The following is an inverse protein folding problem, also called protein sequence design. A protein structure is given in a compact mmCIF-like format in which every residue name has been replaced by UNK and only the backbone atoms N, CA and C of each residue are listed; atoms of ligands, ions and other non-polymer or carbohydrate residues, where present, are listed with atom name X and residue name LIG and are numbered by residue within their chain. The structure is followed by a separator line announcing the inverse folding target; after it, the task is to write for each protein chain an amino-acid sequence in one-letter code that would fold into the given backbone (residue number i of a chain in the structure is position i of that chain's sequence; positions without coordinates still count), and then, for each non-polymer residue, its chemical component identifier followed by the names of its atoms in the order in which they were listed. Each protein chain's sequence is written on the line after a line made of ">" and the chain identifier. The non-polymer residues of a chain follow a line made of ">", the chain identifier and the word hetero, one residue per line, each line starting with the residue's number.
data_IF_449645191608
#
_entry.id   IF_449645191608
#
_cell.length_a   1.000
_cell.length_b   1.000
_cell.length_c   1.000
_cell.angle_alpha   90.00
_cell.angle_beta   90.00
_cell.angle_gamma   90.00
#
_symmetry.space_group_name_H-M   'P 1'
#
loop_
_entity.id
_entity.type
_entity.pdbx_description
1 polymer ?
#
# COMPACT_ATOMS: atom_id res chain seq x y z
N UNK A 1 14.67 -10.53 17.59
CA UNK A 1 13.36 -10.82 16.59
C UNK A 1 12.86 -9.95 15.30
N UNK A 2 12.92 -10.53 13.92
CA UNK A 2 13.05 -9.92 13.02
C UNK A 2 11.12 -9.73 12.90
N UNK A 3 10.43 -8.44 13.01
CA UNK A 3 9.15 -8.31 12.70
C UNK A 3 8.83 -9.53 11.68
N UNK A 4 7.80 -10.24 12.48
CA UNK A 4 6.83 -10.92 11.31
C UNK A 4 6.15 -10.08 10.20
N UNK A 5 6.05 -9.84 8.69
CA UNK A 5 4.89 -9.43 8.19
C UNK A 5 5.41 -8.41 7.43
N UNK A 6 6.95 -7.94 6.73
CA UNK A 6 7.85 -7.09 6.07
C UNK A 6 6.90 -7.69 4.30
N UNK A 7 5.55 -7.39 4.33
CA UNK A 7 4.87 -7.87 3.09
C UNK A 7 5.12 -6.55 2.28
N UNK A 8 6.16 -6.84 0.98
CA UNK A 8 7.20 -5.75 -0.19
C UNK A 8 6.54 -6.10 -1.16
N UNK A 9 5.26 -7.29 -1.32
CA UNK A 9 4.47 -7.12 -2.99
C UNK A 9 3.78 -8.12 -2.34
N UNK A 10 2.75 -7.77 -3.62
CA UNK A 10 1.20 -8.58 -3.21
C UNK A 10 1.15 -9.67 -3.81
N UNK A 11 0.72 -10.47 -2.70
CA UNK A 11 0.81 -11.75 -3.22
C UNK A 11 -0.23 -11.96 -3.77
N UNK A 12 -0.23 -13.55 -4.86
CA UNK A 12 -1.36 -13.99 -5.55
C UNK A 12 -2.06 -14.18 -5.11
N UNK A 13 -3.17 -14.90 -5.21
CA UNK A 13 -4.53 -15.26 -4.80
C UNK A 13 -3.89 -16.44 -3.98
N UNK A 14 -4.39 -16.15 -2.95
CA UNK A 14 -4.33 -17.01 -1.82
C UNK A 14 -4.95 -18.31 -2.10
N UNK A 15 -5.80 -18.50 -2.40
CA UNK A 15 -6.72 -19.79 -3.03
C UNK A 15 -6.14 -20.11 -4.24
N UNK A 16 -5.82 -21.67 -5.22
CA UNK A 16 -6.50 -22.23 -6.45
C UNK A 16 -7.54 -21.57 -7.18
N UNK A 17 -6.87 -20.83 -8.07
CA UNK A 17 -7.92 -20.53 -9.30
C UNK A 17 -8.75 -21.74 -9.73
N UNK A 18 -9.91 -21.79 -10.23
CA UNK A 18 -10.10 -23.18 -11.06
C UNK A 18 -11.20 -22.05 -12.23
N UNK A 19 -10.70 -22.22 -13.41
CA UNK A 19 -11.91 -21.69 -14.82
C UNK A 19 -12.83 -22.73 -15.39
N UNK A 20 -14.13 -22.29 -14.95
CA UNK A 20 -15.42 -23.23 -15.12
C UNK A 20 -16.07 -22.58 -16.58
N UNK A 21 -16.19 -23.59 -17.51
CA UNK A 21 -16.88 -23.17 -18.50
C UNK A 21 -18.33 -22.75 -18.34
N UNK A 22 -18.41 -22.41 -17.82
CA UNK A 22 -19.80 -21.34 -17.35
C UNK A 22 -19.75 -19.82 -17.98
N UNK A 23 -20.48 -18.93 -18.39
CA UNK A 23 -20.49 -17.74 -18.41
C UNK A 23 -20.69 -17.07 -17.22
N UNK A 24 -19.43 -15.70 -16.71
CA UNK A 24 -19.17 -14.71 -15.66
C UNK A 24 -20.66 -13.97 -15.89
N UNK A 25 -20.64 -13.73 -14.54
CA UNK A 25 -21.91 -13.13 -14.41
C UNK A 25 -21.38 -11.89 -13.97
N UNK A 26 -20.05 -11.15 -13.93
CA UNK A 26 -19.27 -10.15 -13.63
C UNK A 26 -18.76 -9.79 -15.30
N UNK A 27 -18.61 -10.44 -16.01
CA UNK A 27 -18.10 -9.50 -17.63
C UNK A 27 -19.27 -10.07 -18.41
N UNK A 28 -19.89 -9.21 -18.83
CA UNK A 28 -20.58 -9.35 -20.54
C UNK A 28 -19.79 -9.89 -21.46
N UNK A 29 -19.95 -11.13 -22.36
CA UNK A 29 -19.45 -12.17 -23.13
C UNK A 29 -18.50 -12.86 -22.77
N UNK A 30 -17.69 -13.06 -21.39
CA UNK A 30 -17.49 -13.97 -20.96
C UNK A 30 -17.35 -15.21 -20.71
N UNK A 31 -17.36 -16.25 -21.44
CA UNK A 31 -17.95 -17.73 -21.85
C UNK A 31 -17.21 -18.76 -20.76
N UNK A 32 -16.77 -17.85 -19.76
CA UNK A 32 -16.32 -18.99 -18.74
C UNK A 32 -16.12 -18.29 -17.57
N UNK A 33 -15.65 -18.55 -16.18
CA UNK A 33 -16.22 -18.22 -15.18
C UNK A 33 -14.32 -18.68 -14.05
N UNK A 34 -14.10 -17.43 -13.58
CA UNK A 34 -12.83 -17.69 -12.66
C UNK A 34 -13.08 -17.95 -11.39
N UNK A 35 -12.92 -18.96 -10.78
CA UNK A 35 -13.08 -18.90 -9.00
C UNK A 35 -12.10 -18.92 -8.58
N UNK A 36 -12.19 -18.64 -7.30
CA UNK A 36 -11.23 -19.09 -6.06
C UNK A 36 -11.81 -20.08 -5.70
N UNK A 37 -11.18 -21.69 -5.32
CA UNK A 37 -11.82 -22.51 -4.60
C UNK A 37 -11.52 -22.08 -3.67
N UNK A 38 -11.63 -23.77 -2.51
CA UNK A 38 -11.45 -23.76 -1.05
C UNK A 38 -10.00 -24.36 -0.64
N UNK A 39 -9.18 -24.59 -1.69
CA UNK A 39 -7.95 -25.31 -1.74
C UNK A 39 -6.89 -23.95 -1.88
N UNK A 40 -6.10 -23.76 -0.36
CA UNK A 40 -4.83 -22.78 -0.95
C UNK A 40 -3.67 -23.20 -1.91
N UNK A 41 -3.69 -21.92 -2.30
CA UNK A 41 -2.27 -22.31 -2.80
C UNK A 41 -0.87 -22.61 -2.49
N UNK A 42 0.36 -23.24 -3.18
CA UNK A 42 1.47 -23.56 -2.75
C UNK A 42 1.83 -22.47 -1.83
N UNK A 43 2.07 -21.17 -3.14
CA UNK A 43 2.71 -19.93 -2.99
C UNK A 43 2.04 -19.74 -1.21
N UNK A 44 0.70 -20.03 -1.01
CA UNK A 44 0.26 -19.65 -0.15
C UNK A 44 0.74 -19.93 1.20
N UNK A 45 0.81 -21.49 1.18
CA UNK A 45 1.28 -22.14 2.43
C UNK A 45 2.97 -22.14 2.11
N UNK A 46 3.43 -22.15 1.50
CA UNK A 46 5.11 -21.71 1.73
C UNK A 46 5.40 -19.89 2.23
N UNK A 47 4.25 -19.54 2.09
CA UNK A 47 4.53 -17.80 2.98
C UNK A 47 3.97 -17.79 4.53
N UNK A 48 3.45 -19.19 4.90
CA UNK A 48 2.62 -19.64 6.18
C UNK A 48 1.72 -18.78 6.75
N UNK A 49 0.72 -18.91 5.60
CA UNK A 49 -0.66 -18.35 5.86
C UNK A 49 -1.76 -18.72 6.92
N UNK A 50 -1.47 -19.83 7.65
CA UNK A 50 -1.50 -20.58 8.33
C UNK A 50 -1.43 -19.37 9.88
N UNK A 51 -0.44 -18.94 9.91
CA UNK A 51 0.04 -18.21 11.16
C UNK A 51 -0.19 -16.58 10.77
N UNK A 52 -0.62 -15.92 9.58
CA UNK A 52 -1.16 -14.56 8.92
C UNK A 52 -1.85 -13.99 10.13
N UNK A 53 -1.80 -12.80 10.58
CA UNK A 53 -2.79 -12.18 11.15
C UNK A 53 -3.77 -11.51 9.89
N UNK A 54 -5.08 -11.64 9.91
CA UNK A 54 -5.84 -10.77 9.05
C UNK A 54 -6.00 -9.79 9.55
N UNK A 55 -6.04 -8.33 9.05
CA UNK A 55 -6.02 -7.02 9.14
C UNK A 55 -7.08 -6.55 8.07
N UNK A 56 -7.86 -5.37 7.86
CA UNK A 56 -8.98 -4.49 7.43
C UNK A 56 -7.69 -4.23 5.93
N UNK A 57 -7.55 -4.38 5.02
CA UNK A 57 -7.44 -3.65 3.71
C UNK A 57 -7.49 -2.15 4.14
N UNK A 58 -7.07 -1.12 3.84
CA UNK A 58 -7.00 0.27 3.47
C UNK A 58 -6.64 0.87 1.84
N UNK A 59 -7.69 0.94 1.30
CA UNK A 59 -7.62 1.61 -0.04
C UNK A 59 -6.78 2.83 -0.19
N UNK A 60 -5.34 2.63 0.18
CA UNK A 60 -4.54 3.76 0.04
C UNK A 60 -4.00 3.55 -0.29
N UNK A 61 -2.50 4.46 -1.02
CA UNK A 61 -1.31 4.25 -1.26
C UNK A 61 -0.01 3.16 -0.69
N UNK A 62 0.80 2.81 -0.60
CA UNK A 62 1.64 2.46 -0.21
C UNK A 62 2.53 3.41 0.30
N UNK A 63 3.35 3.70 1.72
CA UNK A 63 4.60 4.13 2.00
C UNK A 63 4.89 3.70 3.28
N UNK A 64 6.10 3.84 4.10
CA UNK A 64 6.93 3.29 4.97
C UNK A 64 7.70 4.75 5.29
N UNK A 65 8.36 4.75 6.77
CA UNK A 65 9.68 5.60 7.00
C UNK A 65 10.86 5.53 7.08
N UNK A 66 11.88 6.21 6.62
CA UNK A 66 13.24 5.43 6.66
C UNK A 66 14.13 6.58 6.30
N UNK A 67 15.43 6.21 6.65
CA UNK A 67 16.54 7.37 6.95
C UNK A 67 16.66 8.27 5.45
N UNK A 68 16.46 9.10 4.92
CA UNK A 68 16.75 10.02 3.76
C UNK A 68 17.57 11.48 4.36
N UNK A 69 19.04 11.61 3.42
CA UNK A 69 19.72 13.11 3.83
C UNK A 69 19.86 12.60 5.15
N UNK A 70 20.13 11.51 6.22
CA UNK A 70 20.54 11.94 7.52
C UNK A 70 19.39 12.12 8.49
N UNK A 71 17.85 12.52 8.33
CA UNK A 71 16.76 12.62 8.55
C UNK A 71 15.81 11.41 8.25
N UNK A 72 14.56 11.48 9.11
CA UNK A 72 13.33 10.54 9.07
C UNK A 72 12.90 10.63 7.49
N UNK A 73 12.34 10.57 7.03
CA UNK A 73 11.63 10.93 5.56
C UNK A 73 10.40 9.47 5.38
N UNK A 74 8.98 10.00 4.37
CA UNK A 74 8.20 9.15 4.23
C UNK A 74 8.77 8.80 2.94
N UNK A 75 8.54 7.48 2.74
CA UNK A 75 8.81 7.01 1.27
C UNK A 75 7.54 6.34 0.56
N UNK A 76 7.31 6.73 -0.28
CA UNK A 76 6.54 6.62 -1.07
C UNK A 76 6.68 4.97 -2.24
N UNK A 77 5.77 4.43 -2.68
CA UNK A 77 5.86 3.15 -4.01
C UNK A 77 5.90 3.70 -4.92
N UNK A 78 7.03 3.32 -5.75
CA UNK A 78 7.46 4.05 -7.20
C UNK A 78 8.06 2.68 -7.74
N UNK A 79 7.09 2.06 -8.44
CA UNK A 79 7.76 0.37 -9.46
C UNK A 79 8.57 1.02 -10.65
N UNK A 80 9.42 0.63 -10.53
CA UNK A 80 10.46 0.42 -12.23
C UNK A 80 9.56 -0.56 -12.59
N UNK A 81 8.95 0.13 -14.19
CA UNK A 81 7.82 0.14 -15.04
C UNK A 81 8.85 -0.39 -16.12
N UNK A 82 8.27 -1.57 -16.81
CA UNK A 82 8.88 -1.70 -18.39
C UNK A 82 8.10 -0.14 -19.30
N UNK A 83 9.10 -0.26 -20.31
CA UNK A 83 8.75 0.71 -21.45
C UNK A 83 7.97 0.48 -21.90
N UNK A 84 7.25 0.83 -23.32
CA UNK A 84 5.90 0.51 -23.77
C UNK A 84 6.32 -0.80 -24.55
N UNK A 85 7.21 -0.46 -25.69
CA UNK A 85 8.10 -1.26 -25.96
C UNK A 85 8.11 -2.99 -25.58
N UNK A 86 8.83 -2.98 -24.63
CA UNK A 86 8.97 -3.79 -23.61
C UNK A 86 7.93 -4.53 -23.25
N UNK A 87 6.70 -4.03 -22.21
CA UNK A 87 5.32 -4.10 -21.90
C UNK A 87 4.53 -5.16 -23.31
N UNK A 88 4.80 -4.08 -24.24
CA UNK A 88 4.18 -5.63 -25.52
C UNK A 88 4.77 -6.95 -26.40
N UNK A 89 6.47 -6.46 -25.77
CA UNK A 89 6.82 -7.54 -26.15
C UNK A 89 6.90 -8.91 -24.92
N UNK A 90 7.01 -8.25 -24.01
CA UNK A 90 6.24 -9.46 -22.88
C UNK A 90 4.70 -9.86 -22.75
N UNK A 91 3.66 -8.78 -23.13
CA UNK A 91 2.24 -9.30 -23.00
C UNK A 91 2.52 -10.55 -24.30
N UNK A 92 3.15 -10.22 -25.31
CA UNK A 92 3.46 -11.24 -26.49
C UNK A 92 4.06 -12.74 -25.70
N UNK A 93 4.76 -12.27 -25.24
CA UNK A 93 4.96 -13.84 -24.31
C UNK A 93 4.53 -14.18 -23.94
N UNK A 94 3.40 -13.64 -22.44
CA UNK A 94 2.76 -14.26 -21.93
C UNK A 94 1.19 -14.84 -22.54
N UNK A 95 1.40 -14.44 -23.86
CA UNK A 95 0.13 -15.12 -24.31
C UNK A 95 0.53 -15.87 -25.37
N UNK A 96 1.83 -16.57 -25.64
CA UNK A 96 2.54 -17.52 -26.34
C UNK A 96 2.11 -18.90 -25.65
N UNK A 97 1.65 -19.95 -25.85
CA UNK A 97 1.31 -21.78 -25.63
C UNK A 97 3.05 -21.70 -25.16
N UNK A 98 3.73 -21.42 -25.54
CA UNK A 98 5.13 -21.80 -25.16
C UNK A 98 5.69 -21.39 -23.87
N UNK A 99 5.31 -21.66 -22.77
CA UNK A 99 6.31 -21.87 -21.21
C UNK A 99 7.54 -22.18 -20.97
N UNK A 100 8.20 -22.73 -22.15
CA UNK A 100 9.21 -23.84 -21.77
C UNK A 100 10.35 -22.53 -21.56
N UNK A 101 10.56 -21.35 -22.22
CA UNK A 101 11.37 -20.49 -21.80
C UNK A 101 11.40 -19.05 -20.92
N UNK A 102 12.17 -18.55 -20.48
CA UNK A 102 12.20 -17.65 -19.65
C UNK A 102 12.11 -16.25 -20.38
N UNK A 103 10.92 -15.58 -20.24
CA UNK A 103 11.59 -14.60 -20.76
C UNK A 103 13.14 -13.40 -20.29
N UNK A 104 13.39 -12.93 -21.38
CA UNK A 104 14.78 -11.93 -21.35
C UNK A 104 14.65 -11.00 -20.82
N UNK A 105 14.39 -9.99 -19.86
CA UNK A 105 14.71 -8.68 -19.49
C UNK A 105 16.04 -7.77 -20.05
N UNK A 106 16.06 -6.95 -20.75
CA UNK A 106 17.10 -6.30 -20.89
C UNK A 106 17.28 -4.92 -19.91
N UNK A 107 17.60 -5.10 -18.63
CA UNK A 107 17.55 -4.61 -17.52
C UNK A 107 18.06 -2.92 -17.57
N UNK A 108 18.45 -2.84 -18.77
CA UNK A 108 19.61 -1.14 -18.83
C UNK A 108 18.41 -0.41 -19.94
N UNK A 109 17.44 -1.15 -21.16
CA UNK A 109 16.71 -0.58 -22.40
C UNK A 109 15.40 -1.07 -22.14
N UNK A 110 15.16 -1.93 -21.20
CA UNK A 110 13.73 -2.52 -21.42
C UNK A 110 12.91 -1.74 -20.15
N UNK A 111 13.07 -0.90 -19.31
CA UNK A 111 12.88 -0.09 -18.14
C UNK A 111 12.57 1.47 -18.51
N UNK A 112 11.42 1.80 -17.72
CA UNK A 112 11.63 3.53 -17.79
C UNK A 112 12.58 3.95 -16.47
N UNK A 113 13.27 5.22 -16.43
CA UNK A 113 14.01 5.35 -16.22
C UNK A 113 13.01 5.83 -14.71
N UNK A 114 14.58 5.98 -13.68
CA UNK A 114 14.15 6.23 -12.15
C UNK A 114 14.86 7.21 -11.26
N UNK A 115 13.79 8.27 -10.71
CA UNK A 115 14.93 8.86 -9.55
C UNK A 115 16.33 8.15 -9.31
N UNK A 116 17.38 9.00 -8.85
CA UNK A 116 18.80 8.76 -8.32
C UNK A 116 18.29 8.27 -6.84
N UNK A 117 17.43 8.67 -6.30
CA UNK A 117 16.74 8.42 -4.97
C UNK A 117 15.94 7.20 -4.66
N UNK A 118 15.47 6.59 -5.92
CA UNK A 118 14.79 5.64 -6.16
C UNK A 118 15.95 4.48 -5.37
N UNK A 119 15.34 3.55 -4.52
CA UNK A 119 15.88 2.17 -3.77
C UNK A 119 14.74 1.00 -3.96
N UNK A 120 15.11 -0.07 -4.59
CA UNK A 120 14.12 -1.33 -4.46
C UNK A 120 13.82 -1.43 -3.40
N UNK A 121 13.05 -2.13 -3.45
CA UNK A 121 12.19 -2.96 -2.38
C UNK A 121 12.84 -3.86 -1.42
N UNK A 122 13.03 -4.21 -0.35
CA UNK A 122 13.97 -5.08 0.06
C UNK A 122 14.34 -6.81 0.46
N UNK A 123 12.95 -6.92 -0.10
CA UNK A 123 12.72 -8.38 -0.75
C UNK A 123 12.50 -8.93 -2.30
N UNK A 124 13.41 -8.05 -2.91
CA UNK A 124 13.27 -8.21 -4.60
C UNK A 124 14.24 -9.05 -4.67
N UNK A 125 14.04 -10.03 -5.47
CA UNK A 125 14.65 -10.93 -5.63
C UNK A 125 16.15 -10.30 -7.13
N UNK A 126 16.79 -10.80 -6.40
CA UNK A 126 18.27 -10.17 -6.91
C UNK A 126 19.24 -10.84 -8.25
N UNK A 127 19.73 -10.34 -8.99
CA UNK A 127 20.56 -11.35 -9.73
C UNK A 127 21.96 -10.70 -10.08
N UNK A 128 22.83 -11.36 -9.52
CA UNK A 128 24.02 -10.63 -9.45
C UNK A 128 24.38 -9.20 -8.96
N UNK A 129 23.41 -8.87 -7.93
CA UNK A 129 22.92 -7.73 -7.14
C UNK A 129 22.27 -7.05 -7.70
N UNK A 130 21.60 -7.17 -8.63
CA UNK A 130 20.99 -6.06 -9.31
C UNK A 130 19.42 -6.87 -9.08
N UNK A 131 18.21 -5.82 -8.73
CA UNK A 131 17.60 -6.17 -9.07
C UNK A 131 16.37 -6.30 -10.15
N UNK A 132 15.51 -7.73 -9.99
CA UNK A 132 14.49 -8.33 -11.28
C UNK A 132 13.46 -8.12 -10.91
N UNK A 133 13.03 -8.08 -12.20
CA UNK A 133 11.22 -7.90 -12.28
C UNK A 133 10.73 -8.88 -12.05
N UNK A 134 9.15 -8.56 -10.80
CA UNK A 134 8.38 -9.86 -10.91
C UNK A 134 7.75 -10.32 -12.14
N UNK A 135 6.96 -11.12 -11.91
CA UNK A 135 6.17 -11.82 -12.60
C UNK A 135 5.32 -10.97 -13.24
N UNK A 136 5.26 -9.88 -13.30
CA UNK A 136 4.10 -8.85 -13.45
C UNK A 136 5.43 -7.92 -14.32
N UNK A 137 6.52 -7.96 -14.70
CA UNK A 137 7.52 -7.18 -15.24
C UNK A 137 8.03 -5.82 -14.50
N UNK A 138 6.87 -5.66 -13.20
CA UNK A 138 7.54 -4.15 -12.37
C UNK A 138 8.86 -5.02 -11.72
N UNK A 139 9.39 -3.63 -10.86
CA UNK A 139 10.73 -3.61 -10.06
C UNK A 139 10.23 -2.55 -8.74
N UNK A 140 9.43 -3.32 -8.11
CA UNK A 140 9.10 -2.17 -6.89
C UNK A 140 10.19 -1.89 -6.03
N UNK A 141 9.25 -0.41 -6.04
CA UNK A 141 10.76 0.35 -5.08
C UNK A 141 10.04 1.23 -4.44
N UNK A 142 10.62 2.25 -3.95
CA UNK A 142 10.65 3.48 -2.93
C UNK A 142 11.29 4.86 -3.55
N UNK A 143 10.58 5.84 -3.09
CA UNK A 143 11.03 7.30 -3.14
C UNK A 143 11.00 7.79 -2.00
N UNK A 144 12.00 9.15 -1.37
CA UNK A 144 11.63 9.60 -0.70
C UNK A 144 10.51 10.76 -1.39
N UNK A 145 9.62 11.12 -0.33
CA UNK A 145 8.53 11.72 -0.45
C UNK A 145 9.42 13.40 -0.10
N UNK A 146 9.58 14.42 -1.30
CA UNK A 146 10.03 15.27 -1.56
C UNK A 146 8.30 16.61 -0.69
N UNK A 147 8.85 18.07 -0.39
CA UNK A 147 8.21 18.85 0.11
C UNK A 147 7.30 19.39 -1.34
N UNK A 148 6.41 19.47 -1.25
CA UNK A 148 5.30 19.94 -2.24
C UNK A 148 5.35 18.98 -3.81
N UNK A 149 5.55 17.64 -3.89
CA UNK A 149 5.60 16.72 -4.73
C UNK A 149 3.90 16.52 -5.25
N UNK A 150 3.65 17.47 -6.29
CA UNK A 150 2.92 16.75 -6.92
C UNK A 150 2.17 15.29 -7.21
N UNK A 151 2.88 14.90 -7.88
CA UNK A 151 2.98 13.31 -7.85
C UNK A 151 2.33 12.31 -6.30
N UNK A 152 2.81 12.95 -5.18
CA UNK A 152 2.71 12.33 -3.83
C UNK A 152 1.77 13.14 -2.82
N UNK A 153 1.07 14.13 -3.53
CA UNK A 153 0.65 15.61 -2.60
C UNK A 153 -0.08 14.69 -1.17
N UNK A 154 -0.82 13.61 -1.49
CA UNK A 154 -1.60 12.94 -0.22
C UNK A 154 -0.44 12.64 0.80
N UNK A 155 0.61 12.26 0.53
CA UNK A 155 1.57 11.36 1.68
C UNK A 155 2.40 12.83 2.16
N UNK A 156 2.38 14.22 1.30
CA UNK A 156 3.25 14.98 1.63
C UNK A 156 2.07 16.30 2.54
N UNK A 157 0.98 15.90 2.47
CA UNK A 157 0.34 16.55 2.79
C UNK A 157 -0.53 15.83 4.69
N UNK A 158 0.35 14.91 5.00
CA UNK A 158 0.39 14.24 6.13
C UNK A 158 1.40 13.93 6.83
N UNK A 159 2.21 14.83 6.26
CA UNK A 159 3.68 15.06 7.08
C UNK A 159 4.27 16.60 7.13
N UNK A 160 4.97 16.79 8.17
CA UNK A 160 5.90 18.02 8.37
C UNK A 160 6.78 17.34 9.16
N UNK A 161 8.01 17.61 7.95
CA UNK A 161 9.60 17.39 7.67
C UNK A 161 9.86 18.82 8.96
N UNK A 162 9.89 19.66 8.72
CA UNK A 162 10.39 21.04 9.83
C UNK A 162 10.24 20.29 11.20
N UNK A 163 8.97 20.07 11.48
CA UNK A 163 8.45 19.86 13.21
C UNK A 163 9.15 18.16 13.27
N UNK A 164 9.01 17.32 12.20
CA UNK A 164 9.79 16.39 12.54
C UNK A 164 8.43 14.89 12.68
N UNK A 165 7.26 15.49 12.60
CA UNK A 165 5.73 14.53 12.81
C UNK A 165 4.87 14.47 11.36
N UNK A 166 4.21 13.26 11.54
CA UNK A 166 3.44 12.71 10.68
C UNK A 166 1.77 12.71 11.32
N UNK A 167 0.98 13.00 10.74
CA UNK A 167 -0.48 12.94 11.04
C UNK A 167 -0.59 11.63 10.64
N UNK A 168 -1.27 10.59 11.59
CA UNK A 168 -1.58 8.77 11.79
C UNK A 168 -3.05 8.52 11.83
N UNK A 169 -3.26 7.53 11.02
CA UNK A 169 -4.45 7.05 11.45
C UNK A 169 -3.90 5.71 12.09
N UNK A 170 -4.86 5.38 13.94
CA UNK A 170 -4.32 3.91 14.41
C UNK A 170 -5.50 3.75 15.42
N UNK A 171 -5.51 2.53 15.72
CA UNK A 171 -5.98 2.52 16.56
C UNK A 171 -6.08 2.85 18.32
N UNK A 172 -7.02 3.79 18.80
CA UNK A 172 -6.67 4.37 20.40
C UNK A 172 -5.88 3.07 21.62
N UNK A 173 -5.00 2.90 22.12
CA UNK A 173 -4.62 2.30 22.60
C UNK A 173 -5.25 1.58 24.29
N UNK A 174 -6.03 2.70 24.83
CA UNK A 174 -6.53 2.50 25.79
C UNK A 174 -8.28 1.94 25.50
N UNK A 175 -8.59 2.45 24.32
CA UNK A 175 -10.22 2.21 24.22
C UNK A 175 -10.02 1.35 23.13
N UNK A 176 -10.42 0.09 23.01
CA UNK A 176 -10.82 -1.10 22.21
C UNK A 176 -11.93 -0.86 20.76
N UNK A 177 -11.33 -0.71 19.85
CA UNK A 177 -12.23 0.16 18.58
C UNK A 177 -12.73 1.14 18.53
N UNK A 178 -11.46 2.33 19.49
CA UNK A 178 -12.03 3.50 19.12
C UNK A 178 -10.56 3.75 18.10
N UNK A 179 -10.24 4.65 16.93
CA UNK A 179 -9.90 4.98 15.93
C UNK A 179 -9.23 6.12 16.77
N UNK A 180 -8.00 6.87 16.32
CA UNK A 180 -7.35 7.78 16.89
C UNK A 180 -6.74 8.70 15.45
N UNK A 181 -6.91 10.23 15.04
CA UNK A 181 -6.32 10.46 14.11
C UNK A 181 -5.25 11.50 15.20
N UNK A 182 -4.08 11.47 15.10
CA UNK A 182 -3.29 12.20 16.06
C UNK A 182 -1.97 12.47 14.66
N UNK A 183 -0.83 13.30 15.79
CA UNK A 183 0.55 14.08 15.33
C UNK A 183 1.17 12.90 16.17
N UNK A 184 2.25 12.42 15.43
CA UNK A 184 3.18 11.35 15.69
C UNK A 184 4.11 11.84 14.98
N UNK A 185 5.95 11.69 16.17
CA UNK A 185 7.15 11.55 15.61
C UNK A 185 7.09 10.83 13.99
N UNK A 186 8.27 11.61 13.26
CA UNK A 186 8.14 10.96 12.28
C UNK A 186 9.46 9.81 12.34
N UNK A 187 9.08 8.74 12.64
CA UNK A 187 10.15 7.89 13.09
C UNK A 187 9.70 6.55 12.31
N UNK A 188 11.58 5.72 11.81
CA UNK A 188 11.37 4.42 11.61
C UNK A 188 10.80 3.43 12.35
N UNK A 189 10.53 3.49 13.42
CA UNK A 189 9.93 2.51 14.51
C UNK A 189 8.20 2.85 14.26
N UNK A 190 8.03 3.87 14.26
CA UNK A 190 6.47 4.66 14.40
C UNK A 190 5.36 4.29 13.98
N UNK A 191 6.23 3.89 12.31
CA UNK A 191 5.10 4.05 10.87
C UNK A 191 5.77 2.92 10.32
N UNK A 192 4.28 1.71 10.13
CA UNK A 192 4.28 1.00 9.17
C UNK A 192 4.48 -0.64 9.64
N UNK A 193 3.59 -1.45 9.61
CA UNK A 193 3.75 -2.52 9.19
C UNK A 193 2.96 -3.22 8.32
N UNK A 194 3.43 -4.04 7.06
CA UNK A 194 2.36 -4.36 5.70
C UNK A 194 1.67 -5.36 5.99
N UNK A 195 0.24 -5.39 5.23
CA UNK A 195 -0.59 -7.16 5.66
C UNK A 195 -0.57 -7.44 4.34
N UNK A 196 -1.43 -8.35 4.38
CA UNK A 196 -1.78 -9.40 3.61
C UNK A 196 -3.35 -8.84 3.37
N UNK A 197 -3.73 -9.14 2.25
CA UNK A 197 -5.16 -9.00 1.37
C UNK A 197 -5.80 -9.97 1.11
N UNK A 198 -7.07 -10.24 1.52
CA UNK A 198 -8.04 -11.11 0.35
C UNK A 198 -8.89 -10.26 -0.39
N UNK A 199 -9.23 -10.82 -1.40
CA UNK A 199 -9.97 -9.61 -2.71
C UNK A 199 -10.88 -10.22 -2.22
N UNK A 200 -12.19 -9.18 -2.25
CA UNK A 200 -13.36 -9.16 -1.94
C UNK A 200 -14.49 -10.07 -2.85
N UNK A 201 -13.86 -10.19 -3.88
CA UNK A 201 -14.27 -11.58 -5.08
C UNK A 201 -14.69 -13.21 -4.03
N UNK A 202 -13.77 -13.39 -3.24
CA UNK A 202 -13.82 -14.41 -2.54
C UNK A 202 -14.57 -14.23 -1.72
N UNK A 203 -15.31 -13.01 -0.63
CA UNK A 203 -15.72 -13.49 0.39
C UNK A 203 -17.77 -12.79 -0.16
N UNK A 204 -18.13 -13.28 -1.40
CA UNK A 204 -19.13 -12.68 -2.06
C UNK A 204 -19.91 -11.21 -2.13
N UNK A 205 -18.79 -10.61 -1.81
CA UNK A 205 -19.35 -9.16 -1.17
C UNK A 205 -19.45 -8.09 -2.68
N UNK A 206 -20.55 -7.74 -2.46
CA UNK A 206 -21.11 -6.03 -3.74
C UNK A 206 -20.20 -5.10 -3.72
N UNK A 207 -20.32 -4.52 -4.43
CA UNK A 207 -18.95 -3.08 -4.57
C UNK A 207 -20.10 -2.35 -5.02
N UNK A 208 -19.82 -1.01 -4.78
CA UNK A 208 -19.39 -0.80 -3.19
C UNK A 208 -20.01 -1.24 -2.42
N UNK A 209 -19.22 -1.45 -1.07
CA UNK A 209 -19.39 -1.70 0.14
C UNK A 209 -20.04 -0.18 0.94
N UNK A 210 -21.28 0.38 1.22
CA UNK A 210 -21.32 1.18 2.00
C UNK A 210 -20.81 1.67 2.81
N UNK A 211 -20.32 0.74 3.96
CA UNK A 211 -19.97 1.40 5.18
C UNK A 211 -19.00 -0.33 5.24
N UNK A 212 -17.64 0.44 5.37
CA UNK A 212 -16.73 -1.02 5.92
C UNK A 212 -16.15 -0.51 7.56
N UNK A 213 -15.99 -1.83 7.94
CA UNK A 213 -15.42 -1.80 9.23
C UNK A 213 -14.59 -0.54 9.59
N UNK A 214 -13.99 -0.02 9.23
CA UNK A 214 -12.57 1.04 9.79
C UNK A 214 -13.54 2.27 10.00
N UNK A 215 -14.66 2.28 8.18
CA UNK A 215 -15.05 3.79 8.04
C UNK A 215 -16.46 3.71 9.25
N UNK A 216 -16.83 2.72 9.54
CA UNK A 216 -18.05 2.90 11.17
C UNK A 216 -17.15 2.69 12.39
N UNK A 217 -15.79 2.72 12.37
CA UNK A 217 -15.62 2.76 13.68
C UNK A 217 -15.91 4.40 13.74
N UNK A 218 -15.97 4.76 15.26
CA UNK A 218 -16.05 6.04 15.95
C UNK A 218 -14.66 6.65 16.21
N UNK A 219 -14.26 7.80 16.09
CA UNK A 219 -12.64 8.18 15.68
C UNK A 219 -12.48 9.23 16.73
N UNK A 220 -11.90 9.60 17.54
CA UNK A 220 -11.17 10.69 17.95
C UNK A 220 -10.17 11.75 17.58
N UNK A 221 -9.87 12.76 17.58
CA UNK A 221 -8.76 13.68 16.89
C UNK A 221 -8.16 14.02 18.37
N UNK A 222 -7.08 14.07 18.03
CA UNK A 222 -6.03 14.12 19.32
C UNK A 222 -4.52 14.44 19.01
N UNK A 223 -4.52 15.71 18.72
CA UNK A 223 -3.48 16.64 17.90
C UNK A 223 -2.07 16.81 18.96
N UNK A 224 -2.38 16.89 20.21
CA UNK A 224 -1.83 17.18 21.20
C UNK A 224 0.06 17.63 21.23
N UNK A 225 -0.49 18.84 20.50
CA UNK A 225 0.50 19.43 20.13
C UNK A 225 1.43 20.49 20.71
N UNK A 226 1.07 20.68 22.21
CA UNK A 226 1.73 21.44 23.19
C UNK A 226 3.02 20.97 23.28
N UNK A 227 3.68 19.62 22.42
CA UNK A 227 4.87 19.52 22.31
C UNK A 227 5.73 20.38 21.12
N UNK A 228 5.23 20.97 20.34
CA UNK A 228 5.14 21.52 18.92
C UNK A 228 5.45 22.97 19.21
N UNK A 229 6.08 24.11 19.19
CA UNK A 229 5.49 25.30 18.76
C UNK A 229 5.20 25.58 17.44
N UNK A 230 4.57 25.28 16.70
CA UNK A 230 4.43 25.04 15.30
C UNK A 230 3.10 26.06 15.06
N UNK A 231 3.75 26.90 14.37
CA UNK A 231 2.16 27.68 13.72
C UNK A 231 2.73 26.86 11.65
N UNK A 232 1.66 26.35 11.77
CA UNK A 232 0.99 25.41 10.51
C UNK A 232 -0.03 26.38 9.56
N UNK A 233 0.68 26.33 8.09
CA UNK A 233 -0.14 26.84 7.47
C UNK A 233 -2.06 27.10 7.36
N UNK A 234 -2.76 27.61 6.93
CA UNK A 234 -3.74 27.78 7.42
C UNK A 234 -4.68 26.56 6.43
N UNK A 235 -4.20 26.57 5.30
CA UNK A 235 -5.01 25.47 4.10
C UNK A 235 -4.60 23.81 4.68
N UNK A 236 -3.55 23.88 5.53
CA UNK A 236 -2.85 22.13 5.75
C UNK A 236 -3.49 21.50 6.45
N UNK A 237 -3.13 20.49 6.62
CA UNK A 237 -4.13 19.31 7.28
C UNK A 237 -4.31 19.02 8.56
N UNK A 238 -2.38 19.55 9.15
CA UNK A 238 -2.17 19.57 10.84
C UNK A 238 -3.72 20.37 11.23
N UNK A 239 -3.43 21.84 10.26
CA UNK A 239 -4.57 23.29 10.78
C UNK A 239 -5.51 22.39 10.73
N UNK A 240 -6.25 22.11 10.22
CA UNK A 240 -7.46 21.64 10.14
C UNK A 240 -7.92 20.54 11.18
N UNK A 241 -6.84 19.57 11.46
CA UNK A 241 -7.41 18.82 12.57
C UNK A 241 -6.95 19.30 13.65
N UNK A 242 -6.07 20.07 13.91
CA UNK A 242 -6.14 20.78 15.22
C UNK A 242 -7.29 21.98 15.56
N UNK A 243 -7.80 22.29 14.87
CA UNK A 243 -9.13 22.76 14.69
C UNK A 243 -10.57 21.79 15.62
N UNK A 244 -10.17 20.49 15.32
CA UNK A 244 -10.59 19.52 16.07
C UNK A 244 -10.19 19.19 16.79
N UNK A 245 -9.26 19.22 17.83
CA UNK A 245 -8.36 18.70 18.53
C UNK A 245 -9.56 18.33 19.89
N UNK A 246 -9.15 16.87 20.05
CA UNK A 246 -9.95 16.02 21.40
C UNK A 246 -11.58 16.21 21.01
N UNK A 247 -12.25 15.90 19.68
CA UNK A 247 -13.46 15.55 19.08
C UNK A 247 -13.89 14.50 18.69
N UNK A 248 -14.88 13.86 19.22
CA UNK A 248 -14.76 12.25 18.82
C UNK A 248 -16.21 12.43 18.18
N UNK A 249 -16.20 11.45 17.06
CA UNK A 249 -17.03 11.06 15.54
C UNK A 249 -17.44 10.33 15.97
N UNK A 250 -18.87 9.63 14.98
CA UNK A 250 -18.98 8.66 15.37
C UNK A 250 -18.56 7.54 14.57
N UNK A 251 -18.15 7.94 12.74
CA UNK A 251 -17.46 7.65 12.08
C UNK A 251 -16.66 8.29 11.63
N UNK A 252 -15.28 7.45 10.86
CA UNK A 252 -14.28 8.72 10.30
C UNK A 252 -14.97 9.63 9.03
N UNK A 253 -16.16 9.17 8.27
CA UNK A 253 -16.73 9.81 7.23
C UNK A 253 -17.08 11.16 7.62
N UNK A 254 -17.71 11.02 9.38
CA UNK A 254 -18.62 12.50 9.59
C UNK A 254 -17.57 13.38 9.99
N UNK A 255 -16.23 13.66 10.01
CA UNK A 255 -15.12 14.71 10.29
C UNK A 255 -14.86 15.39 8.69
N UNK A 256 -15.67 16.65 8.46
CA UNK A 256 -15.89 17.65 7.36
C UNK A 256 -14.91 18.55 7.81
N UNK A 257 -13.45 18.10 6.77
CA UNK A 257 -12.45 19.58 6.59
C UNK A 257 -12.79 20.42 5.86
N UNK A 258 -12.61 21.79 5.86
CA UNK A 258 -12.54 22.58 5.59
C UNK A 258 -11.52 22.51 3.98
N UNK A 259 -12.01 22.08 3.04
CA UNK A 259 -11.07 22.31 1.83
C UNK A 259 -11.40 23.20 0.56
#
# INVERSE_FOLDING_TARGET
>A
MSRLGSVQRKMPCVFVTEVKAEPSAKREHQPFKVLATETLSEKALDADVYNAIATEKVDGTCCYVTNYKGQPYLWARLDRKPNKQADKRFKKFLHSKDNSKAFLWNMEEDFKPVPECWIPAKEIEQQNGKPVPDENGHIPGWVPVEKNSKQYCWHSSVVNYEFGIALVLRHDPDEPGLLEICAMPLSVENICSPQKHVHRHHLGLCWPLPDTYMNSKPVIVNMNLNKYDCAFDNECLFNQFLKKDKQKFDRLKDIMLDV
#
